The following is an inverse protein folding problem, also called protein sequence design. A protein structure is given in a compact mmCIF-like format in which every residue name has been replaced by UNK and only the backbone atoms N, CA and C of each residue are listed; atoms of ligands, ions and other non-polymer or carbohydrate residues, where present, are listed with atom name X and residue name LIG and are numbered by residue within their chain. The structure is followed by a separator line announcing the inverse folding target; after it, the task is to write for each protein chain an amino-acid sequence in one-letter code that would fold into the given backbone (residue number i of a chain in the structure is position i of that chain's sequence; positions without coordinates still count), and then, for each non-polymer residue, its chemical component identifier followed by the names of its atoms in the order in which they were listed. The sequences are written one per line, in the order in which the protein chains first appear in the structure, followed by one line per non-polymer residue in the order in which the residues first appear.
data_IF_293299533011
#
_entry.id   IF_293299533011
#
_cell.length_a   1.000
_cell.length_b   1.000
_cell.length_c   1.000
_cell.angle_alpha   90.00
_cell.angle_beta   90.00
_cell.angle_gamma   90.00
#
_symmetry.space_group_name_H-M   'P 1'
#
loop_
_entity.id
_entity.type
_entity.pdbx_description
1 polymer ?
#
# COMPACT_ATOMS: atom_id res chain seq x y z
N UNK A 1 13.19 -11.22 1.68
CA UNK A 1 13.86 -9.74 1.99
C UNK A 1 14.94 -9.42 2.41
N UNK A 2 15.06 -9.30 3.82
CA UNK A 2 16.13 -9.00 4.63
C UNK A 2 17.46 -9.32 4.12
N UNK A 3 17.65 -10.76 4.00
CA UNK A 3 19.05 -11.35 3.89
C UNK A 3 19.61 -10.95 2.41
N UNK A 4 18.58 -10.56 1.40
CA UNK A 4 18.74 -10.77 0.04
C UNK A 4 19.00 -9.38 -0.15
N UNK A 5 18.59 -8.51 0.34
CA UNK A 5 19.06 -6.77 0.34
C UNK A 5 19.45 -5.67 0.97
N UNK A 6 20.46 -6.59 1.97
CA UNK A 6 20.74 -5.56 3.23
C UNK A 6 20.05 -4.30 4.04
N UNK A 7 19.10 -5.30 3.70
CA UNK A 7 18.06 -4.43 4.50
C UNK A 7 17.17 -4.56 5.97
N UNK A 8 16.66 -3.97 7.17
CA UNK A 8 16.32 -4.03 8.64
C UNK A 8 14.44 -3.94 7.50
N UNK A 9 13.83 -5.14 8.07
CA UNK A 9 12.67 -5.37 7.90
C UNK A 9 11.60 -5.13 9.01
N UNK A 10 10.58 -4.09 9.32
CA UNK A 10 9.77 -3.78 10.36
C UNK A 10 8.96 -4.65 9.81
N UNK A 11 8.01 -5.89 10.25
CA UNK A 11 6.91 -6.65 9.44
C UNK A 11 5.61 -6.38 10.51
N UNK A 12 4.33 -5.55 9.94
CA UNK A 12 3.46 -4.70 10.69
C UNK A 12 2.24 -5.58 11.11
N UNK A 13 2.04 -6.65 12.01
CA UNK A 13 0.90 -6.78 12.00
C UNK A 13 -0.21 -6.24 12.50
N UNK A 14 -1.24 -5.83 11.27
CA UNK A 14 -1.38 -4.68 11.33
C UNK A 14 -3.43 -5.26 11.72
N UNK A 15 -4.15 -4.56 12.10
CA UNK A 15 -5.45 -4.99 12.29
C UNK A 15 -6.20 -5.74 10.99
N UNK A 16 -6.76 -6.44 10.93
CA UNK A 16 -7.64 -7.43 9.26
C UNK A 16 -8.64 -6.71 10.00
N UNK A 17 -9.84 -6.76 8.64
CA UNK A 17 -11.29 -6.77 8.65
C UNK A 17 -11.98 -8.86 8.56
N UNK A 18 -12.75 -9.15 9.05
CA UNK A 18 -14.15 -7.92 8.96
C UNK A 18 -13.90 -7.42 10.64
N UNK A 19 -13.00 -7.95 11.75
CA UNK A 19 -13.18 -7.84 13.13
C UNK A 19 -12.76 -6.30 12.88
N UNK A 20 -12.09 -5.57 12.36
CA UNK A 20 -11.38 -4.56 12.25
C UNK A 20 -11.70 -3.34 10.65
N UNK A 21 -12.74 -3.27 10.37
CA UNK A 21 -13.11 -2.75 8.70
C UNK A 21 -12.02 -1.35 8.34
N UNK A 22 -12.13 -0.92 7.24
CA UNK A 22 -11.39 0.41 7.06
C UNK A 22 -11.93 1.37 8.15
N UNK A 23 -11.53 2.22 8.37
CA UNK A 23 -9.78 2.66 8.13
C UNK A 23 -8.83 1.98 8.89
N UNK A 24 -8.58 0.87 10.06
CA UNK A 24 -8.35 0.35 10.89
C UNK A 24 -6.59 -0.16 10.23
N UNK A 25 -6.96 -0.70 9.38
CA UNK A 25 -5.37 -1.47 8.66
C UNK A 25 -4.17 0.11 8.40
N UNK A 26 -5.15 0.91 8.03
CA UNK A 26 -4.26 2.16 7.23
C UNK A 26 -3.76 3.17 8.49
N UNK A 27 -4.80 3.22 9.26
CA UNK A 27 -3.84 3.39 10.69
C UNK A 27 -3.23 3.04 11.26
N UNK A 28 -3.48 1.84 11.32
CA UNK A 28 -2.24 1.06 12.30
C UNK A 28 -0.77 0.80 11.07
N UNK A 29 -0.67 0.71 9.91
CA UNK A 29 0.46 1.41 8.76
C UNK A 29 0.93 2.22 9.04
N UNK A 30 0.01 3.47 9.48
CA UNK A 30 0.81 4.80 9.30
C UNK A 30 1.22 5.14 10.53
N UNK A 31 1.07 4.57 11.48
CA UNK A 31 1.39 4.22 12.98
C UNK A 31 2.74 3.72 13.06
N UNK A 32 2.44 2.79 12.21
CA UNK A 32 4.08 2.00 12.51
C UNK A 32 5.17 2.32 11.62
N UNK A 33 4.89 3.26 10.18
CA UNK A 33 5.65 4.24 9.73
C UNK A 33 6.42 5.27 10.53
N UNK A 34 5.51 5.95 11.26
CA UNK A 34 5.61 6.90 12.21
C UNK A 34 6.53 6.44 13.04
N UNK A 35 6.23 5.18 13.77
CA UNK A 35 6.89 4.24 15.09
C UNK A 35 8.51 4.29 14.40
N UNK A 36 8.78 3.46 13.15
CA UNK A 36 10.19 3.41 12.61
C UNK A 36 10.71 4.92 12.76
N UNK A 37 9.66 5.64 11.85
CA UNK A 37 10.79 7.43 11.53
C UNK A 37 11.12 7.93 13.27
N UNK A 38 10.17 7.66 13.97
CA UNK A 38 10.38 8.05 15.91
C UNK A 38 11.53 7.69 16.48
N UNK A 39 11.51 6.34 16.40
CA UNK A 39 11.97 4.97 16.84
C UNK A 39 13.93 4.97 16.12
N UNK A 40 13.69 5.43 15.27
CA UNK A 40 14.97 5.45 14.07
C UNK A 40 16.45 4.96 14.70
N UNK A 41 16.79 5.43 15.67
CA UNK A 41 17.79 5.33 16.89
C UNK A 41 17.33 4.12 17.42
N UNK A 42 16.58 3.81 18.18
CA UNK A 42 16.36 2.50 18.55
C UNK A 42 16.49 1.52 17.47
N UNK A 43 15.92 1.37 16.73
CA UNK A 43 16.21 0.28 15.57
C UNK A 43 17.46 -0.19 14.83
N UNK A 44 17.96 1.01 15.22
CA UNK A 44 19.92 0.87 14.24
C UNK A 44 19.59 1.72 12.82
N UNK A 45 18.57 2.70 12.62
CA UNK A 45 18.24 2.80 10.93
C UNK A 45 18.55 3.93 10.70
N UNK A 46 19.29 4.73 9.36
CA UNK A 46 18.76 5.94 9.18
C UNK A 46 17.56 6.64 8.76
N UNK A 47 16.69 7.42 9.39
CA UNK A 47 15.29 7.98 9.50
C UNK A 47 15.30 8.44 8.35
N UNK A 48 16.26 8.98 6.88
CA UNK A 48 16.08 9.13 5.73
C UNK A 48 16.24 8.16 5.10
N UNK A 49 16.16 6.67 5.18
CA UNK A 49 16.39 5.71 4.47
C UNK A 49 15.29 4.96 4.52
N UNK A 50 13.89 5.07 5.57
CA UNK A 50 12.85 4.24 5.56
C UNK A 50 11.89 4.64 4.62
N UNK A 51 11.67 3.24 4.36
CA UNK A 51 10.63 2.99 2.99
C UNK A 51 9.86 2.43 3.50
N UNK A 52 8.50 2.03 2.83
CA UNK A 52 7.18 1.10 2.90
C UNK A 52 7.42 0.39 1.81
N UNK A 53 6.42 -0.77 2.48
CA UNK A 53 6.57 -1.93 1.14
C UNK A 53 4.93 -2.61 1.71
N UNK A 54 4.63 -3.65 0.05
CA UNK A 54 4.03 -4.05 -0.04
C UNK A 54 3.53 -5.14 -0.71
N UNK A 55 2.71 -6.37 -0.54
CA UNK A 55 2.21 -7.17 -1.49
C UNK A 55 0.28 -7.13 -1.85
N UNK A 56 0.36 -7.14 -2.51
CA UNK A 56 -1.42 -6.95 -3.25
C UNK A 56 -2.29 -5.82 -2.12
N UNK A 57 -3.04 -6.40 -1.26
CA UNK A 57 -3.51 -4.86 -0.06
C UNK A 57 -2.29 -4.36 0.64
N UNK A 58 -1.44 -5.09 1.01
CA UNK A 58 -0.18 -4.27 1.50
C UNK A 58 0.68 -3.30 0.56
N UNK A 59 0.67 -3.53 -0.53
CA UNK A 59 0.90 -2.49 -1.36
C UNK A 59 -0.04 -1.24 -1.49
N UNK A 60 -1.40 -1.29 -0.84
CA UNK A 60 -2.48 -0.53 -1.07
C UNK A 60 -2.09 0.18 0.08
N UNK A 61 -2.04 -0.27 1.24
CA UNK A 61 -1.45 0.42 2.67
C UNK A 61 -0.21 1.13 2.25
N UNK A 62 1.16 0.47 1.55
CA UNK A 62 2.30 1.34 1.16
C UNK A 62 2.31 2.48 0.17
N UNK A 63 1.36 2.52 -0.51
CA UNK A 63 0.67 3.76 -1.48
C UNK A 63 -0.05 4.63 -0.65
N UNK A 64 -0.64 4.23 0.44
CA UNK A 64 -1.86 5.14 0.94
C UNK A 64 -1.14 5.95 2.11
N UNK A 65 0.45 5.16 2.64
CA UNK A 65 0.82 5.71 3.72
C UNK A 65 1.56 6.92 3.20
N UNK A 66 2.17 6.71 1.85
CA UNK A 66 3.05 8.10 1.63
C UNK A 66 2.31 9.21 1.00
N UNK A 67 0.84 8.46 0.72
CA UNK A 67 -0.07 9.91 0.51
C UNK A 67 -0.45 10.51 1.88
N UNK A 68 -0.76 10.00 2.84
CA UNK A 68 -0.87 10.77 3.85
C UNK A 68 0.23 11.61 4.65
N UNK A 69 1.18 11.36 4.73
CA UNK A 69 2.24 11.22 5.27
C UNK A 69 2.79 12.39 4.68
N UNK A 70 2.96 12.92 3.21
CA UNK A 70 3.29 13.41 2.11
C UNK A 70 2.35 14.92 2.40
N UNK A 71 1.04 14.77 2.62
CA UNK A 71 0.09 15.89 2.71
C UNK A 71 -0.03 16.60 4.29
N UNK A 72 0.72 15.65 4.99
CA UNK A 72 0.64 16.17 6.53
C UNK A 72 2.27 16.69 6.39
N UNK A 73 2.85 17.54 5.52
CA UNK A 73 4.12 18.16 5.51
C UNK A 73 5.27 17.18 6.76
N UNK A 74 5.20 16.07 6.70
CA UNK A 74 5.92 15.68 8.23
C UNK A 74 6.70 14.42 6.96
N UNK A 75 7.44 13.37 7.87
CA UNK A 75 8.54 12.40 7.77
C UNK A 75 7.81 11.43 6.41
N UNK A 76 8.51 11.68 4.99
CA UNK A 76 7.67 10.87 3.98
C UNK A 76 8.72 9.43 3.56
N UNK A 77 8.07 8.25 3.45
CA UNK A 77 8.98 7.07 2.69
C UNK A 77 9.70 7.68 1.78
N UNK A 78 11.01 7.08 1.98
CA UNK A 78 12.20 7.40 0.95
C UNK A 78 12.17 6.28 -0.32
N UNK A 79 11.35 5.31 -0.14
CA UNK A 79 10.85 4.38 -1.38
C UNK A 79 9.67 3.68 -0.99
N UNK A 80 9.04 3.14 -2.02
CA UNK A 80 7.83 2.28 -2.07
C UNK A 80 8.57 1.25 -2.54
N UNK A 81 8.36 0.19 -2.01
CA UNK A 81 8.35 -1.55 -2.69
C UNK A 81 6.64 -2.09 -2.81
N UNK A 82 6.21 -2.13 -3.93
CA UNK A 82 4.90 -2.24 -4.66
C UNK A 82 4.79 -3.90 -5.37
N UNK A 83 4.69 -4.55 -4.71
CA UNK A 83 4.39 -6.12 -5.50
C UNK A 83 2.98 -6.40 -5.90
N UNK A 84 2.67 -6.06 -6.81
CA UNK A 84 1.35 -5.99 -7.74
C UNK A 84 -0.01 -5.69 -6.77
N UNK A 85 0.33 -4.51 -6.55
CA UNK A 85 -0.59 -4.04 -5.49
C UNK A 85 -2.12 -3.65 -5.84
N UNK A 86 -3.09 -3.80 -5.10
CA UNK A 86 -4.21 -3.18 -5.20
C UNK A 86 -4.29 -1.45 -4.76
N UNK A 87 -4.54 -0.66 -5.90
CA UNK A 87 -4.45 0.83 -6.21
C UNK A 87 -5.74 1.25 -6.31
N UNK A 88 -7.11 0.71 -6.63
CA UNK A 88 -8.25 1.33 -6.17
C UNK A 88 -9.08 -0.04 -6.66
N UNK A 89 -10.57 0.54 -6.25
CA UNK A 89 -11.41 -0.40 -6.63
C UNK A 89 -11.90 -0.60 -7.99
N UNK A 90 -12.75 -1.53 -8.37
CA UNK A 90 -13.41 -1.43 -9.41
C UNK A 90 -14.66 -0.86 -9.07
N UNK A 91 -14.03 0.56 -9.82
CA UNK A 91 -15.73 1.42 -9.72
C UNK A 91 -16.25 0.91 -10.90
N UNK A 92 -17.71 0.62 -11.59
CA UNK A 92 -18.00 0.51 -12.95
C UNK A 92 -17.73 1.87 -13.46
N UNK A 93 -17.20 2.94 -12.89
CA UNK A 93 -17.27 4.15 -13.37
C UNK A 93 -16.35 4.38 -14.17
N UNK A 94 -15.23 3.50 -14.27
CA UNK A 94 -14.06 3.76 -14.98
C UNK A 94 -13.85 3.33 -16.17
N UNK A 95 -13.11 4.32 -16.98
CA UNK A 95 -13.25 4.03 -18.55
C UNK A 95 -12.53 2.59 -19.24
N UNK A 96 -11.51 2.06 -18.20
CA UNK A 96 -11.12 1.11 -18.22
C UNK A 96 -12.10 -0.24 -18.13
N UNK A 97 -12.47 0.29 -17.22
CA UNK A 97 -13.83 -0.91 -16.52
C UNK A 97 -15.01 -0.86 -17.64
N UNK A 98 -15.83 0.17 -17.57
CA UNK A 98 -16.11 0.43 -19.40
C UNK A 98 -15.86 -0.37 -20.70
N UNK A 99 -14.78 -0.43 -20.64
CA UNK A 99 -13.95 -0.89 -21.69
C UNK A 99 -14.31 -2.32 -21.79
N UNK A 100 -13.27 -2.88 -20.60
CA UNK A 100 -13.08 -4.36 -20.47
C UNK A 100 -14.81 -5.29 -19.65
N UNK A 101 -15.61 -4.82 -19.85
CA UNK A 101 -16.94 -5.01 -19.34
C UNK A 101 -17.70 -4.88 -21.07
N UNK A 102 -17.25 -3.73 -22.02
CA UNK A 102 -17.90 -3.91 -23.27
C UNK A 102 -17.18 -5.04 -24.15
N UNK A 103 -15.99 -5.06 -23.65
CA UNK A 103 -15.69 -6.27 -24.53
C UNK A 103 -15.53 -7.27 -24.16
N UNK A 104 -16.05 -7.70 -22.80
CA UNK A 104 -16.11 -9.22 -22.29
C UNK A 104 -17.87 -9.29 -22.59
N UNK A 105 -18.85 -8.39 -22.94
CA UNK A 105 -20.16 -8.40 -23.63
C UNK A 105 -20.40 -8.37 -24.70
N UNK A 106 -19.64 -8.05 -25.81
CA UNK A 106 -19.23 -8.38 -27.31
C UNK A 106 -18.61 -9.83 -27.20
N UNK A 107 -17.93 -10.32 -26.58
CA UNK A 107 -17.26 -11.71 -26.85
C UNK A 107 -18.60 -12.58 -26.24
N UNK A 108 -19.03 -12.26 -25.76
CA UNK A 108 -20.54 -12.98 -25.35
C UNK A 108 -20.80 -13.18 -26.21
N UNK A 109 -21.76 -12.19 -26.88
CA UNK A 109 -22.46 -12.14 -27.67
C UNK A 109 -22.19 -11.72 -29.23
N UNK A 110 -21.37 -12.94 -29.84
CA UNK A 110 -20.85 -12.38 -31.03
C UNK A 110 -22.14 -12.21 -32.23
N UNK A 111 -22.06 -11.04 -32.72
CA UNK A 111 -23.27 -10.53 -34.32
C UNK A 111 -23.01 -12.31 -34.91
N UNK A 112 -24.02 -12.16 -35.86
CA UNK A 112 -24.56 -13.35 -36.59
C UNK A 112 -23.91 -12.95 -37.75
#
# INVERSE_FOLDING_TARGET
MAANAELSVLSVDYRLAPENPFPAGVEDAVAAFRYAVDNAALLDVDPSAIGVGGESAGGNLAAVVSQITHTEEGPAPAFQLMFFPVTGTFLPESRIARRLLTERVAAANPPE
#
